data_IF_458162290172
#
_entry.id   IF_458162290172
#
_cell.length_a   1.000
_cell.length_b   1.000
_cell.length_c   1.000
_cell.angle_alpha   90.00
_cell.angle_beta   90.00
_cell.angle_gamma   90.00
#
_symmetry.space_group_name_H-M   'P 1'
#
loop_
_entity.id
_entity.type
_entity.pdbx_description
1 polymer ?
#
# COMPACT_ATOMS: atom_id res chain seq x y z
N UNK A 1 -8.70 -1.28 -15.57
CA UNK A 1 -8.54 -0.02 -15.52
C UNK A 1 -7.17 -0.11 -14.94
N UNK A 2 -6.49 0.45 -15.25
CA UNK A 2 -4.74 0.44 -14.10
C UNK A 2 -4.12 1.18 -13.72
N UNK A 3 -3.71 1.15 -12.65
CA UNK A 3 -3.23 2.03 -11.41
C UNK A 3 -1.50 2.21 -11.36
N UNK A 4 -1.31 3.34 -11.70
CA UNK A 4 0.44 3.54 -11.74
C UNK A 4 0.36 4.11 -10.41
N UNK A 5 1.62 3.40 -10.09
CA UNK A 5 2.28 3.52 -8.79
C UNK A 5 3.54 4.01 -8.72
N UNK A 6 3.82 4.85 -9.86
CA UNK A 6 4.84 5.73 -10.30
C UNK A 6 5.58 6.96 -9.21
N UNK A 7 4.32 7.45 -8.82
CA UNK A 7 4.53 8.60 -7.87
C UNK A 7 5.24 8.04 -6.32
N UNK A 8 5.43 7.05 -6.24
CA UNK A 8 6.06 6.55 -5.15
C UNK A 8 7.71 6.49 -4.85
N UNK A 9 7.82 7.72 -3.67
CA UNK A 9 9.21 7.53 -3.23
C UNK A 9 10.24 6.25 -2.89
N UNK A 10 11.46 6.38 -3.02
CA UNK A 10 11.83 4.57 -3.11
C UNK A 10 11.23 3.68 -1.55
N UNK A 11 11.40 4.97 -0.55
CA UNK A 11 10.99 4.51 1.05
C UNK A 11 9.95 3.94 1.20
N UNK A 12 8.76 4.55 0.31
CA UNK A 12 7.56 4.37 0.03
C UNK A 12 7.04 3.04 -0.49
N UNK A 13 7.48 2.97 -1.95
CA UNK A 13 8.01 1.30 -2.76
C UNK A 13 8.64 0.53 -1.93
N UNK A 14 9.58 0.74 -0.92
CA UNK A 14 10.33 -0.76 0.01
C UNK A 14 8.83 -0.90 1.18
N UNK A 15 8.60 -0.05 1.54
CA UNK A 15 7.40 -0.41 2.41
C UNK A 15 6.50 -0.77 1.60
N UNK A 16 5.56 -0.39 0.69
CA UNK A 16 5.10 -1.00 0.03
C UNK A 16 5.05 -2.89 -0.17
N UNK A 17 6.31 -2.88 -0.87
CA UNK A 17 7.09 -4.53 -1.10
C UNK A 17 6.61 -5.08 0.35
N UNK A 18 7.63 -4.36 1.58
CA UNK A 18 7.64 -5.45 2.73
C UNK A 18 5.95 -5.81 3.37
N UNK A 19 5.01 -4.56 2.79
CA UNK A 19 3.66 -5.53 3.22
C UNK A 19 3.14 -5.90 2.37
N UNK A 20 2.92 -5.86 1.03
CA UNK A 20 2.86 -7.21 0.61
C UNK A 20 3.24 -8.51 0.18
N UNK A 21 4.65 -8.31 0.51
CA UNK A 21 5.36 -9.80 0.38
C UNK A 21 4.95 -10.35 1.26
N UNK A 22 4.67 -9.79 2.97
CA UNK A 22 4.15 -10.53 3.74
C UNK A 22 2.66 -11.39 3.89
N UNK A 23 2.08 -10.58 3.55
CA UNK A 23 0.35 -10.91 3.24
C UNK A 23 -0.12 -11.86 1.73
N UNK A 24 0.78 -11.28 0.39
CA UNK A 24 0.38 -11.52 -0.80
C UNK A 24 1.56 -11.35 -1.31
N UNK A 25 2.20 -13.19 -1.58
CA UNK A 25 3.64 -13.07 -2.08
C UNK A 25 3.79 -13.09 -4.03
N UNK A 26 2.45 -13.50 -4.37
CA UNK A 26 2.15 -13.33 -5.77
C UNK A 26 1.68 -11.48 -6.08
N UNK A 27 1.34 -10.94 -5.45
CA UNK A 27 1.09 -9.73 -5.71
C UNK A 27 2.27 -9.16 -5.57
N UNK A 28 2.99 -9.26 -4.90
CA UNK A 28 4.49 -9.16 -4.65
C UNK A 28 5.41 -9.04 -5.33
N UNK A 29 5.40 -10.18 -6.56
CA UNK A 29 6.17 -10.50 -7.39
C UNK A 29 5.67 -9.89 -8.33
N UNK A 30 4.23 -9.21 -8.78
CA UNK A 30 4.02 -8.47 -9.86
C UNK A 30 4.87 -7.16 -9.50
N UNK A 31 4.39 -6.48 -8.30
CA UNK A 31 5.38 -5.04 -7.84
C UNK A 31 6.92 -4.90 -8.23
N UNK A 32 7.37 -6.49 -8.23
CA UNK A 32 8.36 -5.94 -8.55
C UNK A 32 9.16 -6.12 -10.06
N UNK A 33 8.24 -6.16 -10.60
CA UNK A 33 8.82 -6.02 -12.46
C UNK A 33 8.31 -4.94 -12.93
N UNK A 34 6.53 -4.31 -12.42
CA UNK A 34 5.94 -3.28 -12.55
C UNK A 34 5.33 -2.29 -11.79
N UNK A 35 5.64 -0.95 -11.75
CA UNK A 35 4.65 -0.53 -11.24
C UNK A 35 3.35 0.27 -11.43
N UNK A 36 2.74 -0.52 -12.36
CA UNK A 36 2.14 -0.26 -13.29
C UNK A 36 0.44 -1.36 -12.42
N UNK A 37 -0.43 -1.71 -12.05
CA UNK A 37 -1.00 -3.13 -11.29
C UNK A 37 -2.76 -2.58 -11.66
N UNK A 38 -3.75 -3.57 -11.76
CA UNK A 38 -5.15 -3.81 -11.97
C UNK A 38 -5.29 -2.81 -11.19
N UNK A 39 -7.18 -2.66 -11.27
CA UNK A 39 -7.26 -1.96 -10.14
C UNK A 39 -7.92 -2.71 -9.06
N UNK A 40 -8.28 -4.14 -9.42
CA UNK A 40 -8.57 -5.29 -8.14
C UNK A 40 -7.01 -5.43 -7.44
N UNK A 41 -5.96 -4.87 -7.87
CA UNK A 41 -4.93 -5.46 -7.36
C UNK A 41 -4.59 -4.04 -6.43
N UNK A 42 -4.87 -3.33 -6.73
CA UNK A 42 -4.90 -1.86 -5.91
C UNK A 42 -5.73 -1.60 -4.79
N UNK A 43 -7.11 -2.46 -5.19
CA UNK A 43 -7.98 -2.59 -4.02
C UNK A 43 -7.09 -3.69 -3.06
N UNK A 44 -6.41 -4.25 -3.46
CA UNK A 44 -5.79 -5.21 -2.39
C UNK A 44 -4.91 -4.68 -1.57
N UNK A 45 -3.99 -4.31 -2.42
CA UNK A 45 -3.28 -3.35 -1.64
C UNK A 45 -3.30 -2.08 -0.84
N UNK A 46 -4.75 -1.72 -0.86
CA UNK A 46 -5.72 -0.91 -0.04
C UNK A 46 -6.01 -1.82 0.84
N UNK A 47 -6.65 -3.19 0.92
CA UNK A 47 -6.99 -3.08 1.75
C UNK A 47 -5.76 -3.88 2.97
N UNK A 48 -4.74 -4.41 2.15
CA UNK A 48 -3.71 -5.29 3.70
C UNK A 48 -2.54 -3.67 3.51
N UNK A 49 -2.81 -2.43 3.27
CA UNK A 49 -2.13 -0.79 3.98
C UNK A 49 -3.12 -0.65 5.33
N UNK A 50 -4.25 -0.78 5.06
CA UNK A 50 -5.60 -0.55 5.56
C UNK A 50 -5.54 -1.47 6.71
N UNK A 51 -5.14 -2.96 7.06
CA UNK A 51 -4.73 -3.72 8.01
C UNK A 51 -3.49 -3.67 9.02
N UNK A 52 -2.80 -3.38 8.35
CA UNK A 52 -1.31 -2.98 8.79
C UNK A 52 -1.45 -1.50 9.29
N UNK A 53 -2.04 -0.87 9.00
CA UNK A 53 -2.50 0.39 9.72
C UNK A 53 -3.14 0.01 11.27
N UNK A 54 -4.21 -1.04 10.92
CA UNK A 54 -4.92 -1.14 12.53
C UNK A 54 -3.87 -1.92 13.30
N UNK A 55 -3.00 -2.68 12.72
CA UNK A 55 -2.06 -3.64 13.65
C UNK A 55 -1.23 -2.75 14.04
N UNK A 56 -1.40 -1.13 14.01
CA UNK A 56 0.42 -0.44 14.24
C UNK A 56 -0.34 0.82 14.94
N UNK A 57 -1.51 0.51 15.42
CA UNK A 57 -1.99 1.49 16.49
C UNK A 57 -1.93 1.18 17.78
N UNK A 58 -1.53 1.90 18.60
CA UNK A 58 -0.86 1.70 20.36
C UNK A 58 -2.41 1.52 21.47
N UNK A 59 -2.28 1.22 22.35
CA UNK A 59 -3.17 0.93 23.36
C UNK A 59 -4.43 2.05 23.20
N UNK A 60 -4.04 3.57 23.13
CA UNK A 60 -4.78 4.48 23.46
C UNK A 60 -5.47 4.95 21.28
N UNK A 61 -5.35 3.63 20.93
CA UNK A 61 -5.32 3.57 19.61
C UNK A 61 -4.92 4.75 18.45
N UNK A 62 -4.07 5.27 18.93
CA UNK A 62 -3.43 6.52 18.03
C UNK A 62 -1.85 5.47 17.33
N UNK A 63 -2.00 6.40 16.11
CA UNK A 63 -1.22 5.55 14.89
C UNK A 63 0.49 5.62 15.73
N UNK A 64 1.13 4.75 15.96
CA UNK A 64 2.47 4.73 16.06
C UNK A 64 3.29 5.24 15.08
N UNK A 65 4.42 5.84 14.87
CA UNK A 65 5.02 6.37 14.27
C UNK A 65 5.31 5.22 12.68
N UNK A 66 5.39 4.24 12.76
CA UNK A 66 5.43 3.59 11.89
C UNK A 66 3.60 3.36 11.18
N UNK A 67 2.99 3.54 12.09
CA UNK A 67 1.82 3.23 11.38
C UNK A 67 1.37 4.59 11.12
N UNK A 68 1.24 6.06 10.97
CA UNK A 68 1.75 7.01 10.39
C UNK A 68 2.12 6.98 9.20
N UNK A 69 3.53 6.21 9.07
CA UNK A 69 4.01 5.91 7.94
C UNK A 69 2.97 5.29 6.74
N UNK A 70 2.75 4.00 7.53
CA UNK A 70 1.87 3.28 6.84
C UNK A 70 0.19 4.18 5.94
N UNK A 71 -0.19 4.70 7.14
CA UNK A 71 -1.12 5.17 6.66
C UNK A 71 -1.38 6.95 5.97
N UNK A 72 0.19 7.48 5.46
CA UNK A 72 0.50 7.96 4.39
C UNK A 72 0.37 7.25 3.34
N UNK A 73 0.89 5.93 3.14
CA UNK A 73 1.34 5.40 2.18
C UNK A 73 -0.17 4.96 1.64
N UNK A 74 -1.40 4.29 2.19
CA UNK A 74 -2.15 4.02 2.37
C UNK A 74 -3.02 5.33 1.42
N UNK A 75 -2.88 6.61 1.77
CA UNK A 75 -3.79 8.02 1.37
C UNK A 75 -3.48 7.64 0.07
N UNK A 76 -2.20 7.74 -0.22
CA UNK A 76 -1.70 7.82 -1.71
C UNK A 76 -2.14 6.48 -2.97
N UNK A 77 -1.93 5.64 -2.16
CA UNK A 77 -2.33 4.92 -3.29
C UNK A 77 -3.85 4.55 -3.11
N UNK A 78 -4.54 4.97 -2.13
CA UNK A 78 -5.95 4.73 -2.59
C UNK A 78 -6.37 6.03 -3.24
N UNK A 79 -5.82 6.97 -2.84
CA UNK A 79 -6.06 8.18 -4.10
C UNK A 79 -6.23 7.74 -5.85
N UNK A 80 -5.01 7.80 -5.50
CA UNK A 80 -4.86 7.05 -7.27
C UNK A 80 -5.35 5.53 -7.69
N UNK A 81 -5.71 5.20 -7.06
CA UNK A 81 -6.85 4.46 -7.09
C UNK A 81 -8.13 4.95 -7.78
N UNK A 82 -8.59 5.82 -7.06
CA UNK A 82 -9.78 6.65 -6.76
C UNK A 82 -9.56 7.24 -8.34
N UNK A 83 -8.75 7.92 -8.54
CA UNK A 83 -8.68 9.26 -9.64
C UNK A 83 -8.12 8.26 -10.81
N UNK A 84 -8.30 7.33 -11.08
CA UNK A 84 -7.84 6.06 -12.02
C UNK A 84 -9.27 5.72 -12.24
N UNK A 85 -10.15 6.76 -13.04
CA UNK A 85 -11.53 6.58 -14.34
C UNK A 85 -11.28 6.67 -15.54
#
# INVERSE_FOLDING_TARGET
>A
MDVSLKFLHDDERRMLHDNVSRRDPALSEILAVTDTVSRSDAELIVSILCDEFIDNLDDDWEPTAYGTAVSHLLQRVNAARLDGT
#
